data_IF_874335696810
#
_entry.id   IF_874335696810
#
_cell.length_a   1.000
_cell.length_b   1.000
_cell.length_c   1.000
_cell.angle_alpha   90.00
_cell.angle_beta   90.00
_cell.angle_gamma   90.00
#
_symmetry.space_group_name_H-M   'P 1'
#
loop_
_entity.id
_entity.type
_entity.pdbx_description
1 polymer ?
#
# COMPACT_ATOMS: atom_id res chain seq x y z
N UNK A 1 -1.32 -23.10 29.65
CA UNK A 1 -1.18 -21.31 28.93
C UNK A 1 -1.08 -21.10 27.87
N UNK A 2 0.19 -21.69 27.26
CA UNK A 2 1.01 -21.69 25.69
C UNK A 2 0.30 -21.96 24.67
N UNK A 3 -0.59 -23.18 24.78
CA UNK A 3 -1.15 -23.52 23.72
C UNK A 3 -2.48 -22.76 23.39
N UNK A 4 -3.28 -22.36 24.12
CA UNK A 4 -4.37 -21.40 24.26
C UNK A 4 -3.49 -20.01 23.13
N UNK A 5 -2.61 -19.65 23.68
CA UNK A 5 -2.10 -18.51 22.72
C UNK A 5 -1.85 -18.56 21.46
N UNK A 6 -1.24 -19.96 20.77
CA UNK A 6 -1.27 -20.54 19.73
C UNK A 6 -2.15 -20.37 19.12
N UNK A 7 -3.13 -21.11 19.50
CA UNK A 7 -4.73 -21.18 19.26
C UNK A 7 -5.32 -20.07 18.88
N UNK A 8 -5.38 -18.99 19.12
CA UNK A 8 -5.79 -17.15 18.80
C UNK A 8 -4.96 -16.72 18.44
N UNK A 9 -3.99 -17.18 18.23
CA UNK A 9 -3.30 -16.79 16.32
C UNK A 9 -3.45 -17.43 15.00
N UNK A 10 -4.07 -18.36 15.51
CA UNK A 10 -4.39 -19.20 14.00
C UNK A 10 -5.57 -18.97 13.43
N UNK A 11 -6.57 -18.48 14.72
CA UNK A 11 -8.06 -17.52 14.11
C UNK A 11 -8.47 -16.73 13.27
N UNK A 12 -6.54 -15.99 13.51
CA UNK A 12 -7.24 -14.74 12.81
C UNK A 12 -6.05 -14.53 11.54
N UNK A 13 -5.45 -15.92 11.65
CA UNK A 13 -4.91 -15.95 9.89
C UNK A 13 -5.82 -15.98 8.74
N UNK A 14 -5.22 -15.28 7.61
CA UNK A 14 -5.26 -16.14 6.18
C UNK A 14 -5.28 -17.32 5.78
N UNK A 15 -6.27 -18.08 5.15
CA UNK A 15 -5.58 -19.35 4.35
C UNK A 15 -4.30 -19.28 3.83
N UNK A 16 -3.58 -19.74 4.52
CA UNK A 16 -1.84 -19.85 3.56
C UNK A 16 -0.90 -18.89 4.35
N UNK A 17 -2.10 -18.31 5.24
CA UNK A 17 -0.63 -16.95 5.90
C UNK A 17 0.55 -17.79 6.82
N UNK A 18 1.32 -17.91 7.20
CA UNK A 18 2.27 -18.49 8.33
C UNK A 18 2.49 -17.40 9.15
N UNK A 19 2.50 -18.29 10.59
CA UNK A 19 3.10 -17.88 11.71
C UNK A 19 4.32 -17.30 11.88
N UNK A 20 5.10 -17.86 10.89
CA UNK A 20 6.81 -17.93 10.73
C UNK A 20 6.58 -16.29 9.97
N UNK A 21 6.09 -16.22 8.84
CA UNK A 21 5.99 -14.63 8.81
C UNK A 21 5.57 -13.60 9.22
N UNK A 22 4.20 -13.92 10.04
CA UNK A 22 3.98 -12.78 10.76
C UNK A 22 5.16 -12.56 11.70
N UNK A 23 5.88 -13.52 13.03
CA UNK A 23 7.16 -13.38 13.27
C UNK A 23 8.52 -12.21 12.95
N UNK A 24 8.46 -12.80 11.84
CA UNK A 24 9.29 -12.09 11.09
C UNK A 24 9.12 -10.40 10.51
N UNK A 25 7.80 -10.47 10.44
CA UNK A 25 7.10 -9.07 10.30
C UNK A 25 6.83 -8.69 11.61
N UNK A 26 7.53 -8.99 13.35
CA UNK A 26 7.16 -8.50 14.09
C UNK A 26 5.25 -8.34 14.38
N UNK A 27 4.73 -8.93 13.80
CA UNK A 27 3.27 -8.63 14.10
C UNK A 27 2.89 -10.02 15.02
N UNK A 28 3.86 -10.68 14.88
CA UNK A 28 3.40 -12.37 16.35
C UNK A 28 4.62 -12.11 17.26
N UNK A 29 4.28 -11.98 18.67
CA UNK A 29 5.46 -11.93 19.27
C UNK A 29 6.38 -13.75 19.08
N UNK A 30 8.13 -13.52 19.75
CA UNK A 30 8.59 -14.44 20.01
C UNK A 30 7.84 -15.68 20.52
N UNK A 31 6.82 -15.49 21.48
CA UNK A 31 5.91 -16.49 22.16
C UNK A 31 5.36 -16.94 21.33
N UNK A 32 4.71 -16.25 20.47
CA UNK A 32 3.50 -16.66 19.61
C UNK A 32 2.19 -15.32 20.16
N UNK A 33 2.07 -14.78 21.05
CA UNK A 33 1.37 -13.88 21.45
C UNK A 33 1.17 -13.03 20.41
N UNK A 34 -0.56 -12.51 19.88
CA UNK A 34 -1.18 -11.46 19.77
C UNK A 34 -0.91 -10.34 20.63
N UNK A 35 -0.05 -9.06 20.84
CA UNK A 35 -0.26 -7.88 21.49
C UNK A 35 -1.35 -7.22 20.77
N UNK A 36 -2.36 -6.30 21.61
CA UNK A 36 -3.40 -5.73 20.72
C UNK A 36 -3.23 -4.62 19.90
N UNK A 37 -2.16 -4.22 19.34
CA UNK A 37 -1.31 -3.30 18.51
C UNK A 37 -1.18 -4.30 17.48
N UNK A 38 -0.63 -5.33 17.45
CA UNK A 38 -0.24 -6.22 16.43
C UNK A 38 -1.71 -6.85 16.26
N UNK A 39 -2.64 -7.35 16.42
CA UNK A 39 -3.84 -7.65 16.00
C UNK A 39 -4.69 -6.91 15.39
N UNK A 40 -4.34 -5.85 15.75
CA UNK A 40 -5.36 -4.29 14.74
C UNK A 40 -4.64 -4.36 13.63
N UNK A 41 -2.92 -4.20 13.20
CA UNK A 41 -2.07 -4.39 12.34
C UNK A 41 -2.54 -5.88 11.56
N UNK A 42 -2.63 -6.83 12.15
CA UNK A 42 -3.05 -8.34 11.51
C UNK A 42 -3.91 -7.85 10.66
N UNK A 43 -5.55 -7.79 11.12
CA UNK A 43 -6.97 -7.52 10.98
C UNK A 43 -6.64 -6.29 9.94
N UNK A 44 -5.77 -5.28 10.17
CA UNK A 44 -5.66 -4.78 8.66
C UNK A 44 -4.98 -4.78 7.94
N UNK A 45 -4.19 -5.79 7.82
CA UNK A 45 -3.29 -5.97 6.07
C UNK A 45 -4.22 -7.40 6.18
N UNK A 46 -4.59 -7.99 6.86
CA UNK A 46 -5.83 -9.16 6.30
C UNK A 46 -7.38 -8.52 5.52
N UNK A 47 -7.29 -7.58 6.20
CA UNK A 47 -8.67 -6.45 5.29
C UNK A 47 -7.94 -6.04 3.71
N UNK A 48 -7.50 -5.40 4.05
CA UNK A 48 -6.80 -4.92 2.79
C UNK A 48 -6.21 -6.07 1.85
N UNK A 49 -5.81 -7.41 2.13
CA UNK A 49 -5.51 -8.69 1.31
C UNK A 49 -7.45 -9.08 0.53
N UNK A 50 -7.71 -9.45 1.76
CA UNK A 50 -9.00 -9.02 1.08
C UNK A 50 -9.89 -8.68 0.02
N UNK A 51 -9.90 -7.20 0.36
CA UNK A 51 -9.98 -6.42 -0.67
C UNK A 51 -9.05 -5.94 -2.08
N UNK A 52 -8.04 -6.41 -1.81
CA UNK A 52 -6.94 -6.43 -2.93
C UNK A 52 -7.24 -7.89 -4.00
N UNK A 53 -7.72 -8.80 -3.36
CA UNK A 53 -7.62 -10.42 -3.98
C UNK A 53 -8.44 -10.57 -5.12
N UNK A 54 -9.64 -9.72 -5.59
CA UNK A 54 -10.08 -9.95 -7.06
C UNK A 54 -9.29 -9.20 -7.81
N UNK A 55 -8.24 -7.89 -7.76
CA UNK A 55 -7.64 -7.52 -8.43
C UNK A 55 -5.92 -8.37 -8.95
N UNK A 56 -5.94 -8.77 -7.54
CA UNK A 56 -4.45 -9.83 -7.76
C UNK A 56 -5.00 -10.80 -8.88
N UNK A 57 -6.09 -11.81 -8.30
CA UNK A 57 -6.05 -12.62 -9.07
C UNK A 57 -6.64 -12.58 -10.90
N UNK A 58 -7.02 -11.13 -10.67
CA UNK A 58 -7.44 -11.09 -12.66
C UNK A 58 -5.55 -11.20 -13.37
N UNK A 59 -4.70 -9.75 -12.17
CA UNK A 59 -3.29 -9.93 -12.74
C UNK A 59 -2.58 -11.25 -12.72
N UNK A 60 -2.61 -12.45 -11.84
CA UNK A 60 -2.01 -13.65 -12.41
C UNK A 60 -2.55 -14.25 -13.04
N UNK A 61 -4.00 -14.22 -13.52
CA UNK A 61 -4.43 -15.08 -14.15
C UNK A 61 -4.62 -14.50 -15.85
N UNK A 62 -4.44 -13.13 -16.13
CA UNK A 62 -4.45 -12.25 -17.13
C UNK A 62 -2.76 -12.33 -17.95
N UNK A 63 -1.63 -12.79 -16.89
CA UNK A 63 -0.28 -12.30 -17.25
C UNK A 63 0.52 -13.16 -16.72
N UNK A 64 1.21 -13.89 -18.12
CA UNK A 64 2.29 -14.68 -17.61
C UNK A 64 3.39 -14.81 -16.45
N UNK A 65 3.55 -13.26 -17.12
CA UNK A 65 4.96 -12.51 -15.99
C UNK A 65 4.34 -11.55 -14.99
N UNK A 66 3.80 -11.75 -14.28
CA UNK A 66 2.89 -10.53 -13.34
C UNK A 66 3.79 -9.57 -13.07
N UNK A 67 3.86 -8.47 -12.76
CA UNK A 67 4.38 -7.65 -12.02
C UNK A 67 3.81 -7.07 -10.90
N UNK A 68 4.35 -6.97 -9.74
CA UNK A 68 3.18 -5.78 -9.11
C UNK A 68 4.60 -4.65 -8.41
N UNK A 69 4.15 -3.70 -8.18
CA UNK A 69 5.02 -2.55 -7.39
C UNK A 69 4.26 -2.11 -6.04
N UNK A 70 4.96 -2.06 -5.15
CA UNK A 70 4.87 -1.94 -3.80
C UNK A 70 5.50 -0.47 -3.62
N UNK A 71 4.87 0.58 -3.97
CA UNK A 71 5.36 2.23 -3.84
C UNK A 71 5.22 3.08 -2.51
N UNK A 72 6.60 2.85 -1.61
CA UNK A 72 6.44 3.88 -0.86
C UNK A 72 6.69 2.05 0.28
N UNK A 73 7.29 1.11 0.03
CA UNK A 73 7.03 -0.19 0.73
C UNK A 73 7.04 0.58 2.22
N UNK A 74 8.11 0.99 2.55
CA UNK A 74 8.22 1.03 3.87
C UNK A 74 8.93 -0.17 4.71
N UNK A 75 8.21 -0.97 5.45
CA UNK A 75 8.77 -2.26 5.89
C UNK A 75 8.19 -3.37 4.85
N UNK A 76 7.59 -2.67 3.93
CA UNK A 76 6.85 -4.11 2.48
C UNK A 76 6.41 -5.06 3.25
N UNK A 77 5.72 -4.77 4.75
CA UNK A 77 4.73 -5.73 5.19
C UNK A 77 3.60 -6.44 4.11
N UNK A 78 2.86 -5.54 3.31
CA UNK A 78 1.62 -6.03 2.65
C UNK A 78 2.60 -7.04 1.57
N UNK A 79 3.49 -6.56 0.75
CA UNK A 79 4.34 -6.85 -0.21
C UNK A 79 4.89 -8.53 0.36
N UNK A 80 5.31 -8.38 1.56
CA UNK A 80 5.78 -10.14 2.15
C UNK A 80 4.29 -10.90 2.37
N UNK A 81 3.26 -10.34 2.66
CA UNK A 81 2.25 -10.99 2.89
C UNK A 81 1.26 -11.50 1.22
N UNK A 82 1.83 -10.69 0.73
CA UNK A 82 1.29 -10.68 -0.84
C UNK A 82 1.95 -11.58 -1.41
N UNK A 83 3.36 -11.69 -1.45
CA UNK A 83 4.38 -12.96 -1.95
C UNK A 83 3.86 -14.29 -1.42
N UNK A 84 3.29 -14.08 -0.18
CA UNK A 84 3.29 -15.56 0.62
C UNK A 84 1.74 -16.02 -0.03
N UNK A 85 0.73 -15.53 0.01
CA UNK A 85 -0.63 -15.41 -0.40
C UNK A 85 -0.43 -16.29 -1.84
N UNK A 86 -0.21 -15.38 -2.52
CA UNK A 86 -0.57 -15.09 -4.18
C UNK A 86 1.05 -15.59 -5.08
N UNK A 87 1.70 -15.20 -4.85
CA UNK A 87 2.98 -15.11 -5.79
C UNK A 87 3.68 -16.01 -5.90
N UNK A 88 3.99 -16.97 -3.94
CA UNK A 88 4.74 -18.12 -3.89
C UNK A 88 4.40 -19.43 -5.28
N UNK A 89 3.40 -19.35 -5.51
CA UNK A 89 2.72 -20.35 -6.78
C UNK A 89 2.93 -19.85 -7.75
N UNK A 90 3.46 -18.71 -8.44
CA UNK A 90 3.31 -18.55 -10.05
C UNK A 90 4.80 -18.13 -9.81
N UNK A 91 5.53 -19.02 -10.63
CA UNK A 91 7.20 -18.97 -10.58
C UNK A 91 7.50 -17.70 -11.29
N UNK A 92 6.70 -16.74 -12.41
CA UNK A 92 7.12 -15.75 -13.15
C UNK A 92 7.02 -14.41 -12.59
N UNK A 93 5.88 -14.49 -11.67
CA UNK A 93 5.37 -13.29 -11.09
C UNK A 93 6.47 -12.69 -10.07
N UNK A 94 6.73 -11.20 -10.18
CA UNK A 94 7.64 -10.49 -9.62
C UNK A 94 6.87 -9.64 -8.77
N UNK A 95 7.49 -9.17 -7.54
CA UNK A 95 7.23 -7.73 -7.04
C UNK A 95 8.37 -7.24 -6.16
N UNK A 96 8.10 -5.53 -6.98
CA UNK A 96 8.69 -4.46 -6.48
C UNK A 96 9.17 -3.77 -5.70
N UNK A 97 9.39 -3.63 -4.56
CA UNK A 97 9.15 -3.03 -3.60
C UNK A 97 10.38 -1.57 -3.46
N UNK A 98 9.35 -0.33 -3.69
CA UNK A 98 9.90 0.99 -4.02
C UNK A 98 10.18 1.61 -2.84
N UNK A 99 11.41 2.20 -2.46
CA UNK A 99 11.10 2.66 -0.98
C UNK A 99 12.49 3.74 -1.12
N UNK A 100 12.29 4.98 -0.74
CA UNK A 100 13.36 5.86 -0.06
C UNK A 100 14.61 6.35 0.96
N UNK A 101 13.81 5.11 1.73
CA UNK A 101 14.95 5.02 2.90
C UNK A 101 16.04 3.76 2.95
N UNK A 102 17.03 4.16 2.69
CA UNK A 102 18.60 2.86 2.08
C UNK A 102 17.79 1.78 3.02
N UNK A 103 17.96 1.78 4.77
CA UNK A 103 17.95 0.99 5.31
C UNK A 103 16.97 0.18 5.64
N UNK A 104 15.51 0.90 5.07
CA UNK A 104 14.52 -0.15 4.99
C UNK A 104 14.35 -1.08 4.04
N UNK A 105 15.30 -0.84 2.88
CA UNK A 105 15.43 -1.48 1.91
C UNK A 105 15.95 -2.65 1.90
N UNK A 106 17.33 -2.33 2.62
CA UNK A 106 18.73 -3.33 3.06
C UNK A 106 17.50 -4.24 4.07
N UNK A 107 16.94 -3.97 5.41
CA UNK A 107 16.45 -4.95 6.03
C UNK A 107 15.36 -5.66 5.10
N UNK A 108 14.42 -5.00 4.14
CA UNK A 108 13.27 -5.94 3.23
C UNK A 108 14.47 -6.96 2.92
N UNK A 109 15.75 -6.40 1.73
CA UNK A 109 16.61 -7.81 1.26
C UNK A 109 16.61 -8.70 2.38
N UNK A 110 17.17 -8.85 3.24
CA UNK A 110 17.93 -9.37 4.42
C UNK A 110 16.71 -10.17 4.66
N UNK A 111 15.16 -9.98 4.70
CA UNK A 111 14.55 -10.48 5.65
C UNK A 111 13.89 -11.94 4.51
N UNK A 112 13.49 -10.86 2.89
CA UNK A 112 13.36 -11.76 1.64
C UNK A 112 14.50 -12.71 1.54
N UNK A 113 15.35 -12.83 1.49
CA UNK A 113 16.60 -13.42 1.63
C UNK A 113 15.96 -14.68 2.87
N UNK A 114 16.08 -14.45 3.75
CA UNK A 114 16.15 -15.08 4.98
C UNK A 114 14.63 -16.41 4.88
N UNK A 115 13.27 -15.59 4.54
CA UNK A 115 12.47 -16.09 3.91
C UNK A 115 12.44 -17.19 2.66
N UNK A 116 13.63 -17.07 1.94
CA UNK A 116 13.48 -17.48 0.52
C UNK A 116 12.73 -16.81 -0.40
N UNK A 117 12.35 -16.28 0.21
CA UNK A 117 11.53 -14.97 -1.09
C UNK A 117 12.15 -14.34 -2.18
N UNK A 118 12.71 -15.14 -3.30
CA UNK A 118 13.69 -15.02 -4.43
C UNK A 118 13.14 -14.04 -5.25
N UNK A 119 12.03 -13.60 -5.67
CA UNK A 119 11.32 -13.14 -6.08
C UNK A 119 10.47 -12.00 -5.67
N UNK A 120 11.18 -11.04 -4.90
CA UNK A 120 11.15 -9.87 -4.58
C UNK A 120 12.11 -8.88 -4.47
N UNK A 121 11.96 -7.74 -5.33
CA UNK A 121 13.35 -6.94 -5.64
C UNK A 121 12.67 -5.78 -4.86
N UNK A 122 13.99 -5.15 -4.63
CA UNK A 122 13.47 -3.75 -3.27
C UNK A 122 14.73 -2.95 -4.37
N UNK A 123 14.13 -1.62 -4.31
CA UNK A 123 14.54 -1.04 -5.27
C UNK A 123 14.40 0.76 -4.29
N UNK A 124 15.77 1.23 -3.94
CA UNK A 124 16.16 2.49 -3.56
C UNK A 124 15.87 3.59 -4.08
N UNK A 125 15.09 4.32 -4.29
CA UNK A 125 14.56 4.99 -4.95
C UNK A 125 13.32 5.80 -4.55
N UNK A 126 13.03 7.37 -4.72
CA UNK A 126 11.76 8.23 -4.67
C UNK A 126 11.08 7.76 -5.76
N UNK A 127 9.68 6.95 -5.39
CA UNK A 127 8.53 7.04 -6.20
C UNK A 127 8.63 8.01 -7.43
N UNK A 128 8.73 9.03 -7.19
CA UNK A 128 8.53 10.34 -8.05
C UNK A 128 9.90 10.30 -9.02
N UNK A 129 10.73 9.44 -9.26
CA UNK A 129 12.13 9.49 -9.72
C UNK A 129 11.75 8.60 -11.29
N UNK A 130 10.91 7.88 -10.83
CA UNK A 130 10.72 6.74 -11.83
C UNK A 130 11.66 5.85 -11.63
N UNK A 131 12.07 4.95 -11.01
CA UNK A 131 13.16 3.77 -10.55
C UNK A 131 13.41 3.23 -12.13
N UNK A 132 14.84 3.06 -12.37
CA UNK A 132 15.13 2.69 -14.10
C UNK A 132 15.45 1.07 -13.28
N UNK A 133 15.35 0.85 -12.47
CA UNK A 133 15.14 -0.99 -12.25
C UNK A 133 13.55 -1.21 -12.07
N UNK A 134 12.54 -0.54 -12.96
CA UNK A 134 11.29 -1.03 -13.02
C UNK A 134 10.98 -1.43 -14.25
N UNK A 135 10.68 -2.81 -14.84
CA UNK A 135 10.43 -3.30 -15.98
C UNK A 135 9.27 -2.26 -16.94
N UNK A 136 9.76 -1.85 -17.71
CA UNK A 136 8.67 -1.50 -19.15
C UNK A 136 7.21 -1.57 -18.91
N UNK A 137 6.30 -2.81 -18.14
CA UNK A 137 5.01 -3.00 -18.01
C UNK A 137 5.13 -3.50 -16.37
N UNK A 138 4.20 -2.25 -15.90
CA UNK A 138 4.22 -3.19 -14.23
C UNK A 138 1.96 -3.09 -14.49
N UNK A 139 1.75 -5.04 -14.35
CA UNK A 139 0.64 -5.08 -13.93
C UNK A 139 -0.65 -4.26 -12.71
N UNK A 140 -0.03 -3.90 -11.68
CA UNK A 140 -0.55 -3.72 -10.26
C UNK A 140 0.31 -2.56 -9.36
N UNK A 141 0.02 -1.76 -8.93
CA UNK A 141 0.58 -0.74 -8.60
C UNK A 141 -0.32 -0.53 -7.23
N UNK A 142 0.91 -0.32 -5.84
CA UNK A 142 -0.05 -0.29 -4.77
C UNK A 142 0.77 0.77 -4.29
N UNK A 143 -0.50 1.72 -3.29
CA UNK A 143 0.69 2.65 -2.16
C UNK A 143 -0.19 2.84 -1.45
N UNK A 144 0.49 2.04 0.12
CA UNK A 144 -0.92 2.27 1.18
C UNK A 144 0.27 3.00 2.11
N UNK A 145 1.70 3.30 2.28
CA UNK A 145 2.39 4.49 3.30
C UNK A 145 2.86 5.39 2.31
N UNK A 146 2.74 5.68 1.02
CA UNK A 146 2.38 7.25 0.38
C UNK A 146 2.12 7.52 0.80
N UNK A 147 2.71 9.06 1.58
CA UNK A 147 1.93 9.87 2.23
C UNK A 147 1.87 11.13 1.40
N UNK A 148 0.89 11.93 1.48
CA UNK A 148 0.50 13.18 0.18
C UNK A 148 0.69 13.07 -0.70
N UNK A 149 1.73 13.96 -1.29
CA UNK A 149 2.38 13.97 -2.51
C UNK A 149 2.79 12.56 -3.25
N UNK A 150 3.47 11.89 -2.61
CA UNK A 150 3.75 10.75 -2.81
C UNK A 150 3.11 9.32 -3.24
N UNK A 151 1.70 9.82 -3.13
CA UNK A 151 0.58 9.02 -3.64
C UNK A 151 0.58 8.94 -4.33
N UNK A 152 0.20 10.55 -4.99
CA UNK A 152 0.20 10.67 -6.57
C UNK A 152 1.21 11.06 -7.60
N UNK A 153 2.92 10.76 -6.87
CA UNK A 153 3.83 9.72 -7.47
C UNK A 153 3.64 8.63 -8.12
N UNK A 154 3.02 7.29 -7.05
CA UNK A 154 2.36 6.40 -7.15
C UNK A 154 1.33 6.47 -8.47
N UNK A 155 0.38 7.05 -8.25
CA UNK A 155 -0.28 7.01 -9.34
C UNK A 155 0.18 7.62 -10.71
N UNK A 156 0.95 8.94 -10.87
CA UNK A 156 1.81 8.98 -12.22
C UNK A 156 2.91 7.02 -12.49
N UNK A 157 3.11 6.57 -11.12
CA UNK A 157 4.01 5.62 -11.69
C UNK A 157 3.05 4.58 -12.42
N UNK A 158 2.13 4.30 -11.76
CA UNK A 158 0.80 3.38 -12.94
C UNK A 158 0.67 3.88 -13.98
N UNK A 159 -0.19 5.08 -14.43
CA UNK A 159 -0.06 5.39 -15.62
C UNK A 159 1.03 5.38 -16.48
N UNK A 160 2.47 6.08 -16.19
CA UNK A 160 3.48 5.56 -17.11
C UNK A 160 3.80 4.23 -17.17
N UNK A 161 3.44 3.16 -16.49
CA UNK A 161 3.76 1.51 -16.70
C UNK A 161 2.22 1.02 -17.52
N UNK A 162 1.35 1.81 -17.62
CA UNK A 162 0.40 1.33 -17.66
C UNK A 162 -0.60 0.01 -17.56
N UNK A 163 -0.53 0.57 -15.70
CA UNK A 163 -0.74 -0.81 -14.97
C UNK A 163 -2.40 -1.02 -14.89
N UNK A 164 -2.99 -2.05 -15.11
CA UNK A 164 -4.16 -2.80 -15.01
C UNK A 164 -4.91 -2.32 -13.84
N UNK A 165 -4.59 -2.02 -12.86
CA UNK A 165 -4.98 -2.07 -11.29
C UNK A 165 -4.38 -1.62 -10.27
N UNK A 166 -4.64 -0.26 -9.74
CA UNK A 166 -3.88 0.46 -8.56
C UNK A 166 -4.72 0.75 -7.79
N UNK A 167 -4.00 0.31 -6.35
CA UNK A 167 -4.80 0.58 -5.05
C UNK A 167 -3.67 1.31 -4.15
N UNK A 168 -4.60 2.42 -3.69
CA UNK A 168 -3.78 3.63 -2.88
C UNK A 168 -4.70 3.67 -1.16
N UNK A 169 -3.75 3.64 -0.39
CA UNK A 169 -4.44 3.86 0.72
C UNK A 169 -4.07 5.08 1.65
N UNK A 170 -4.33 6.06 1.04
CA UNK A 170 -3.52 7.72 1.31
C UNK A 170 -4.45 7.86 2.91
N UNK A 171 -2.89 8.06 3.88
CA UNK A 171 -2.70 8.29 5.28
C UNK A 171 -3.24 9.38 5.75
N UNK A 172 -2.42 10.70 4.76
CA UNK A 172 -2.48 11.96 4.93
C UNK A 172 -2.22 12.85 3.96
N UNK A 173 -2.98 13.81 4.03
CA UNK A 173 -3.09 14.86 2.17
C UNK A 173 -3.25 16.16 2.81
N UNK A 174 -1.67 16.91 3.16
CA UNK A 174 -1.56 18.36 2.93
C UNK A 174 -1.40 19.45 2.82
N UNK A 175 -1.00 19.07 1.14
CA UNK A 175 -0.86 19.91 0.42
C UNK A 175 -2.28 20.58 0.07
N UNK A 176 -3.40 20.10 -0.46
CA UNK A 176 -4.29 20.68 -0.69
C UNK A 176 -5.04 21.84 0.34
N UNK A 177 -4.78 21.62 1.48
CA UNK A 177 -5.41 21.66 2.75
C UNK A 177 -4.07 23.42 2.99
N UNK A 178 -2.70 22.92 2.42
CA UNK A 178 -1.92 23.97 2.40
C UNK A 178 -2.08 25.41 1.36
N UNK A 179 -2.57 25.36 0.40
CA UNK A 179 -2.95 26.15 -0.48
C UNK A 179 -4.18 26.57 -0.19
N UNK A 180 -5.19 25.61 -0.02
CA UNK A 180 -6.24 26.47 0.57
C UNK A 180 -5.64 27.80 1.75
N UNK A 181 -5.04 27.18 2.82
CA UNK A 181 -4.30 28.20 3.79
C UNK A 181 -3.97 29.60 3.31
N UNK A 182 -3.11 29.50 2.06
CA UNK A 182 -2.08 30.68 1.50
C UNK A 182 -3.46 31.46 0.67
N UNK A 183 -4.32 30.68 0.01
CA UNK A 183 -5.49 31.53 -0.78
C UNK A 183 -6.68 31.82 -0.04
N UNK A 184 -6.56 31.39 1.34
CA UNK A 184 -7.67 31.89 2.33
C UNK A 184 -8.52 33.03 2.28
N UNK A 185 -7.45 34.34 1.54
CA UNK A 185 -8.36 35.65 1.08
C UNK A 185 -9.30 35.63 -0.04
N UNK A 186 -9.09 34.58 -0.88
CA UNK A 186 -9.60 34.53 -2.10
C UNK A 186 -10.76 33.33 -2.30
N UNK A 187 -12.01 32.70 -0.90
CA UNK A 187 -12.12 32.29 -0.67
C UNK A 187 -13.79 32.74 -1.77
N UNK A 188 -14.58 32.63 -2.13
CA UNK A 188 -15.65 32.48 -3.04
C UNK A 188 -16.82 32.14 -1.95
N UNK A 189 -17.87 33.19 -1.81
CA UNK A 189 -18.65 33.21 -0.80
C UNK A 189 -19.55 31.49 -1.28
N UNK A 190 -20.00 30.69 -0.47
CA UNK A 190 -20.05 30.75 0.71
C UNK A 190 -19.17 29.95 1.63
N UNK A 191 -18.00 30.09 1.07
CA UNK A 191 -16.56 28.97 1.55
C UNK A 191 -15.88 29.37 2.41
N UNK A 192 -15.48 30.94 3.21
CA UNK A 192 -14.71 31.46 3.67
C UNK A 192 -14.20 30.40 5.43
N UNK A 193 -15.51 30.50 5.40
CA UNK A 193 -15.37 29.84 7.24
C UNK A 193 -14.49 27.57 6.59
N UNK A 194 -14.98 27.10 5.58
CA UNK A 194 -14.39 26.05 5.76
C UNK A 194 -13.10 26.85 4.66
N UNK A 195 -12.43 27.44 4.46
CA UNK A 195 -11.03 27.71 4.12
C UNK A 195 -10.33 28.39 4.93
N UNK A 196 -11.12 29.14 6.26
CA UNK A 196 -10.60 30.30 7.25
C UNK A 196 -9.79 28.78 8.38
N UNK A 197 -10.93 28.01 8.87
CA UNK A 197 -10.80 27.10 9.88
C UNK A 197 -10.02 26.06 9.54
N UNK A 198 -9.02 26.00 10.65
CA UNK A 198 -7.87 24.71 10.45
C UNK A 198 -8.23 23.45 10.01
N UNK A 199 -9.37 22.75 10.99
CA UNK A 199 -9.85 21.55 10.96
C UNK A 199 -10.73 21.44 9.61
N UNK A 200 -11.33 22.15 9.54
CA UNK A 200 -12.65 22.27 8.04
C UNK A 200 -11.74 22.44 7.21
N UNK A 201 -10.44 22.89 7.00
CA UNK A 201 -10.11 23.15 5.84
C UNK A 201 -8.97 21.85 5.68
N UNK A 202 -8.71 21.32 6.38
CA UNK A 202 -7.68 20.21 6.71
C UNK A 202 -8.68 18.87 6.24
N UNK A 203 -9.80 18.91 6.59
CA UNK A 203 -10.95 17.58 6.01
C UNK A 203 -11.15 17.91 4.75
N UNK A 204 -11.60 18.96 4.27
CA UNK A 204 -12.28 19.64 2.99
C UNK A 204 -10.94 19.31 2.37
N UNK A 205 -9.32 19.86 2.45
CA UNK A 205 -8.40 19.01 1.68
C UNK A 205 -8.29 17.93 1.36
N UNK A 206 -8.79 16.80 2.38
CA UNK A 206 -8.46 15.52 2.20
C UNK A 206 -9.29 14.88 1.55
N UNK A 207 -10.60 15.33 1.64
CA UNK A 207 -11.12 15.16 0.62
C UNK A 207 -11.62 15.13 -0.68
N UNK A 208 -10.98 16.38 -0.84
CA UNK A 208 -10.46 17.18 -2.23
C UNK A 208 -9.48 16.58 -2.96
N UNK A 209 -8.62 16.54 -2.58
CA UNK A 209 -7.47 15.56 -2.95
C UNK A 209 -7.80 13.89 -3.26
N UNK A 210 -8.61 13.14 -2.54
CA UNK A 210 -8.95 12.02 -3.12
C UNK A 210 -9.96 11.90 -3.96
N UNK A 211 -11.15 13.49 -4.05
CA UNK A 211 -11.89 13.17 -5.22
C UNK A 211 -11.34 13.88 -6.59
N UNK A 212 -9.92 14.38 -6.80
CA UNK A 212 -9.15 14.85 -7.78
C UNK A 212 -8.17 13.40 -7.94
N UNK A 213 -7.65 13.05 -7.36
CA UNK A 213 -7.15 11.69 -7.79
C UNK A 213 -8.22 10.05 -8.79
N UNK A 214 -9.21 10.50 -7.87
CA UNK A 214 -10.27 9.58 -8.07
C UNK A 214 -10.81 10.17 -9.77
N UNK A 215 -11.06 11.38 -9.70
CA UNK A 215 -11.30 11.81 -11.42
C UNK A 215 -10.05 11.61 -12.33
N UNK A 216 -8.96 11.88 -11.78
CA UNK A 216 -7.72 11.89 -12.75
C UNK A 216 -7.56 10.06 -13.03
N UNK A 217 -7.79 9.25 -12.20
CA UNK A 217 -8.06 7.52 -12.82
C UNK A 217 -9.05 7.44 -13.65
N UNK A 218 -9.79 8.13 -13.33
CA UNK A 218 -11.19 7.88 -14.28
C UNK A 218 -11.46 8.54 -15.83
N UNK A 219 -10.30 9.48 -15.94
CA UNK A 219 -10.01 10.06 -17.36
C UNK A 219 -9.13 9.78 -17.80
N UNK A 220 -8.32 8.64 -17.24
CA UNK A 220 -7.71 7.15 -17.76
C UNK A 220 -7.70 6.12 -18.33
N UNK A 221 -9.49 6.12 -17.92
CA UNK A 221 -9.68 5.05 -18.50
C UNK A 221 -10.03 3.89 -17.06
N UNK A 222 -9.90 4.40 -15.81
CA UNK A 222 -9.19 3.50 -14.58
C UNK A 222 -10.91 3.41 -14.41
N UNK A 223 -11.66 2.11 -13.64
CA UNK A 223 -13.20 1.84 -13.05
C UNK A 223 -12.58 2.17 -11.21
N UNK A 224 -12.78 3.08 -10.77
CA UNK A 224 -12.64 3.61 -9.44
C UNK A 224 -13.94 3.08 -8.28
N UNK A 225 -13.12 2.70 -7.53
CA UNK A 225 -14.12 2.01 -6.14
C UNK A 225 -13.21 3.02 -4.46
N UNK A 226 -13.95 3.87 -4.22
CA UNK A 226 -13.90 4.56 -2.34
C UNK A 226 -14.16 3.84 -1.65
N UNK A 227 -13.66 2.97 -0.42
CA UNK A 227 -14.58 2.38 0.24
C UNK A 227 -13.47 2.83 1.40
N UNK A 228 -13.71 2.55 2.52
CA UNK A 228 -13.28 2.81 3.93
C UNK A 228 -12.37 1.43 4.39
N UNK A 229 -11.09 1.24 5.16
CA UNK A 229 -10.43 0.73 5.49
C UNK A 229 -10.63 0.23 7.06
N UNK A 230 -11.23 0.01 7.33
CA UNK A 230 -12.02 -0.53 8.69
C UNK A 230 -11.17 -1.82 9.23
N UNK A 231 -10.42 -1.43 10.58
CA UNK A 231 -9.42 -2.05 11.29
C UNK A 231 -10.18 -2.91 12.46
#
# INVERSE_FOLDING_TARGET
MRQAKGEQVRHELLPGQSVDLLRELHLVGRDGALHADSLRKLKQVNHLVQLLEPALRDMLERHPEPVLVDAGAGNAYLGFVLYELFLREHPSALIYSVESRADLVERGRERAARLGFTRMRFVHAPIGEAPKDLPERVHMVLALHACDTATDDALLLALRHDADHVAAVPCCQAEVAAQLKENRHAAPQPWPLLWGHPIHRREMGAHLTNVIRALALQSHGYQVTVTELTG
#
